data_IF_602110924705
#
_entry.id   IF_602110924705
#
_cell.length_a   1.000
_cell.length_b   1.000
_cell.length_c   1.000
_cell.angle_alpha   90.00
_cell.angle_beta   90.00
_cell.angle_gamma   90.00
#
_symmetry.space_group_name_H-M   'P 1'
#
loop_
_entity.id
_entity.type
_entity.pdbx_description
1 polymer ?
#
# COMPACT_ATOMS: atom_id res chain seq x y z
N UNK A 1 21.31 -23.17 6.74
CA UNK A 1 20.26 -22.88 7.67
C UNK A 1 20.54 -23.63 8.79
N UNK A 2 21.02 -23.17 9.54
CA UNK A 2 21.46 -24.17 10.98
C UNK A 2 19.99 -24.41 12.20
N UNK A 3 20.11 -25.28 11.81
CA UNK A 3 18.74 -25.77 12.05
C UNK A 3 18.65 -26.35 13.87
N UNK A 4 19.78 -25.75 14.82
CA UNK A 4 19.82 -26.19 15.67
C UNK A 4 19.17 -25.70 17.34
N UNK A 5 17.66 -24.67 17.05
CA UNK A 5 17.12 -24.20 17.46
C UNK A 5 15.32 -24.73 16.89
N UNK A 6 14.85 -25.59 18.33
CA UNK A 6 13.92 -26.43 18.20
C UNK A 6 12.53 -25.82 17.93
N UNK A 7 12.84 -24.33 18.45
CA UNK A 7 11.67 -23.34 18.16
C UNK A 7 11.79 -22.98 16.77
N UNK A 8 12.87 -22.76 16.03
CA UNK A 8 12.82 -22.50 14.97
C UNK A 8 12.33 -23.75 13.85
N UNK A 9 12.63 -25.00 14.42
CA UNK A 9 12.24 -25.90 13.52
C UNK A 9 10.70 -25.61 13.19
N UNK A 10 9.95 -25.77 15.18
CA UNK A 10 8.66 -26.02 15.06
C UNK A 10 7.91 -24.93 14.08
N UNK A 11 8.43 -23.79 14.35
CA UNK A 11 7.99 -22.48 13.74
C UNK A 11 7.98 -22.88 12.38
N UNK A 12 9.31 -23.02 11.69
CA UNK A 12 8.78 -23.87 10.01
C UNK A 12 7.94 -24.80 9.84
N UNK A 13 7.64 -25.61 11.08
CA UNK A 13 6.65 -26.69 10.43
C UNK A 13 5.08 -25.89 10.53
N UNK A 14 4.91 -24.73 11.37
CA UNK A 14 3.38 -24.59 11.49
C UNK A 14 3.36 -23.14 10.74
N UNK A 15 4.21 -22.44 9.58
CA UNK A 15 4.51 -21.73 8.84
C UNK A 15 4.20 -22.66 7.15
N UNK A 16 4.97 -23.72 7.23
CA UNK A 16 4.73 -24.55 5.77
C UNK A 16 3.09 -25.15 6.07
N UNK A 17 2.35 -25.69 7.12
CA UNK A 17 1.50 -25.97 7.59
C UNK A 17 0.44 -24.98 6.73
N UNK A 18 0.32 -23.95 7.36
CA UNK A 18 -0.25 -22.55 7.01
C UNK A 18 -0.30 -22.24 5.33
N UNK A 19 0.88 -22.75 4.69
CA UNK A 19 0.96 -22.58 3.27
C UNK A 19 0.51 -23.58 2.74
N UNK A 20 0.30 -24.90 3.00
CA UNK A 20 0.04 -25.86 2.72
C UNK A 20 -1.61 -26.03 2.20
N UNK A 21 -2.27 -24.93 3.33
CA UNK A 21 -4.05 -25.34 2.97
C UNK A 21 -4.60 -24.18 2.36
N UNK A 22 -3.84 -22.75 1.80
CA UNK A 22 -3.93 -21.90 1.11
C UNK A 22 -2.61 -20.90 0.77
N UNK A 23 -2.98 -20.28 -0.50
CA UNK A 23 -2.10 -19.31 -0.56
C UNK A 23 -2.20 -18.00 0.04
N UNK A 24 -1.47 -17.46 0.85
CA UNK A 24 -1.67 -16.38 1.51
C UNK A 24 -0.82 -15.45 2.05
N UNK A 25 -0.62 -14.15 2.57
CA UNK A 25 0.09 -12.71 2.34
C UNK A 25 0.57 -12.77 3.73
N UNK A 26 1.56 -12.29 4.13
CA UNK A 26 2.89 -12.03 5.13
C UNK A 26 1.50 -11.71 6.68
N UNK A 27 0.99 -11.03 6.44
CA UNK A 27 -0.24 -10.37 7.06
C UNK A 27 -0.80 -11.12 7.95
N UNK A 28 -1.67 -11.93 6.66
CA UNK A 28 -2.54 -13.17 6.78
C UNK A 28 -2.08 -14.43 7.85
N UNK A 29 -1.08 -14.53 7.26
CA UNK A 29 0.57 -15.57 7.94
C UNK A 29 0.55 -15.40 9.28
N UNK A 30 1.01 -14.39 9.66
CA UNK A 30 1.39 -13.77 10.80
C UNK A 30 0.09 -13.46 11.90
N UNK A 31 -1.10 -13.49 11.49
CA UNK A 31 -2.37 -13.05 12.40
C UNK A 31 -2.68 -14.33 12.50
N UNK A 32 -2.50 -15.87 11.90
CA UNK A 32 -2.74 -16.99 12.07
C UNK A 32 -1.66 -18.00 13.14
N UNK A 33 -0.43 -17.49 12.78
CA UNK A 33 0.86 -18.05 13.74
C UNK A 33 1.13 -17.33 15.33
N UNK A 34 0.43 -16.14 15.08
CA UNK A 34 1.10 -14.93 16.35
C UNK A 34 2.02 -14.78 15.83
N UNK A 35 2.73 -14.23 14.87
CA UNK A 35 3.93 -14.11 14.86
C UNK A 35 4.20 -12.87 14.72
N UNK A 36 5.16 -11.90 14.79
CA UNK A 36 5.36 -10.58 14.53
C UNK A 36 5.77 -10.37 13.00
N UNK A 37 5.46 -9.39 12.29
CA UNK A 37 5.60 -9.46 10.36
C UNK A 37 7.02 -9.98 10.28
N UNK A 38 7.90 -9.03 11.23
CA UNK A 38 9.46 -8.66 11.29
C UNK A 38 10.10 -10.00 11.34
N UNK A 39 9.92 -11.04 11.84
CA UNK A 39 10.27 -12.60 12.31
C UNK A 39 9.67 -13.20 10.90
N UNK A 40 8.57 -13.29 10.85
CA UNK A 40 7.99 -13.92 9.95
C UNK A 40 8.41 -13.55 8.50
N UNK A 41 8.72 -12.06 7.86
CA UNK A 41 9.51 -12.20 6.86
C UNK A 41 10.46 -12.74 6.69
N UNK A 42 11.59 -12.97 7.72
CA UNK A 42 13.02 -13.41 7.68
C UNK A 42 12.97 -15.23 7.43
N UNK A 43 11.84 -15.67 7.98
CA UNK A 43 12.00 -17.26 7.47
C UNK A 43 10.66 -17.24 6.38
N UNK A 44 9.98 -16.64 5.72
CA UNK A 44 9.66 -16.52 4.44
C UNK A 44 10.80 -16.56 3.33
N UNK A 45 12.00 -15.36 3.82
CA UNK A 45 12.95 -14.59 2.74
C UNK A 45 13.69 -16.33 2.62
N UNK A 46 14.11 -17.14 3.74
CA UNK A 46 14.77 -18.27 3.92
C UNK A 46 14.12 -19.33 3.21
N UNK A 47 13.21 -19.46 3.39
CA UNK A 47 12.30 -20.81 2.79
C UNK A 47 12.31 -20.51 1.15
N UNK A 48 12.23 -19.02 0.74
CA UNK A 48 12.03 -18.46 -0.39
C UNK A 48 13.26 -18.59 -1.45
N UNK A 49 14.66 -18.77 -0.54
CA UNK A 49 15.65 -18.45 -1.25
C UNK A 49 16.11 -20.20 -1.42
N UNK A 50 15.34 -21.05 -0.12
CA UNK A 50 15.37 -22.15 -0.36
C UNK A 50 14.63 -23.08 -1.32
N UNK A 51 13.79 -22.08 -2.22
CA UNK A 51 13.27 -23.01 -3.01
C UNK A 51 11.79 -23.69 -2.69
N UNK A 52 11.55 -23.37 -1.34
CA UNK A 52 10.38 -24.29 -0.72
C UNK A 52 8.95 -23.62 -0.73
N UNK A 53 9.37 -22.40 -1.13
CA UNK A 53 8.25 -21.59 -1.23
C UNK A 53 8.32 -20.52 -2.80
N UNK A 54 6.73 -19.91 -3.40
CA UNK A 54 6.92 -19.22 -4.35
C UNK A 54 5.89 -17.94 -4.48
N UNK A 55 6.46 -17.16 -4.69
CA UNK A 55 4.82 -16.00 -5.23
C UNK A 55 3.96 -16.41 -6.20
N UNK A 56 2.61 -17.03 -5.65
CA UNK A 56 1.65 -17.21 -6.16
C UNK A 56 0.80 -16.15 -6.96
N UNK A 57 0.88 -15.09 -6.33
CA UNK A 57 0.43 -14.20 -6.74
C UNK A 57 0.78 -12.86 -6.00
N UNK A 58 -0.03 -11.61 -6.62
CA UNK A 58 0.36 -10.10 -5.76
C UNK A 58 -1.24 -9.58 -5.79
N UNK A 59 -1.90 -9.82 -4.15
CA UNK A 59 -2.69 -8.95 -3.73
C UNK A 59 -2.74 -7.66 -3.55
N UNK A 60 -3.45 -6.63 -3.80
CA UNK A 60 -3.36 -5.30 -3.69
C UNK A 60 -4.58 -5.17 -2.33
N UNK A 61 -3.48 -4.37 -1.37
CA UNK A 61 -3.67 -3.46 0.13
C UNK A 61 -4.89 -2.99 -0.30
N UNK A 62 -6.06 -3.43 0.22
CA UNK A 62 -7.61 -2.02 0.48
C UNK A 62 -7.58 -0.80 0.81
N UNK A 63 -6.59 -1.09 1.74
CA UNK A 63 -6.63 -0.08 3.01
C UNK A 63 -5.31 0.83 2.50
N UNK A 64 -5.35 1.99 2.45
CA UNK A 64 -4.80 3.14 2.28
C UNK A 64 -3.98 3.07 1.13
N UNK A 65 -2.78 3.56 1.03
CA UNK A 65 -1.94 3.40 -0.30
C UNK A 65 -1.75 2.13 -1.08
N UNK A 66 -2.33 1.99 -2.20
CA UNK A 66 -2.73 0.73 -2.79
C UNK A 66 -1.38 0.03 -2.93
N UNK A 67 -1.06 -0.65 -2.23
CA UNK A 67 0.21 -1.47 -2.30
C UNK A 67 0.60 -3.34 -2.42
N UNK A 68 1.18 -3.86 -3.11
CA UNK A 68 1.12 -4.85 -4.10
C UNK A 68 1.86 -5.72 -2.92
N UNK A 69 1.21 -6.60 -2.27
CA UNK A 69 1.70 -7.77 -1.11
C UNK A 69 1.74 -9.20 -1.94
N UNK A 70 2.93 -9.53 -1.81
CA UNK A 70 2.99 -11.09 -2.38
C UNK A 70 2.21 -11.76 -1.68
N UNK A 71 1.74 -13.04 -2.31
CA UNK A 71 0.96 -14.16 -1.58
C UNK A 71 1.99 -15.19 -1.94
N UNK A 72 1.91 -15.75 -1.15
CA UNK A 72 3.08 -16.85 -0.75
C UNK A 72 2.34 -18.25 -0.73
N UNK A 73 2.74 -19.19 -1.41
CA UNK A 73 2.37 -20.58 -1.23
C UNK A 73 3.42 -21.73 -1.06
N UNK A 74 3.07 -22.86 -0.46
CA UNK A 74 4.24 -24.59 -0.92
C UNK A 74 4.28 -24.60 -2.29
N UNK A 75 5.90 -24.77 -2.30
CA UNK A 75 6.30 -25.43 -3.74
C UNK A 75 7.34 -24.45 -4.35
N UNK A 76 8.11 -25.50 -5.40
CA UNK A 76 8.93 -24.76 -6.59
C UNK A 76 8.48 -24.58 -7.73
N UNK A 77 8.13 -23.46 -7.55
CA UNK A 77 7.20 -23.07 -9.23
C UNK A 77 7.90 -21.53 -9.08
N UNK A 78 8.44 -21.04 -10.62
CA UNK A 78 8.31 -19.88 -10.85
C UNK A 78 7.78 -18.71 -9.96
N UNK A 79 8.36 -17.83 -9.40
CA UNK A 79 7.46 -16.45 -9.14
C UNK A 79 6.51 -15.71 -10.00
N UNK A 80 5.30 -15.50 -9.56
CA UNK A 80 4.39 -14.60 -10.13
C UNK A 80 4.83 -13.00 -10.47
N UNK A 81 5.27 -13.14 -11.83
CA UNK A 81 5.40 -11.54 -11.72
C UNK A 81 4.71 -10.39 -11.32
N UNK A 82 5.79 -9.34 -10.84
CA UNK A 82 5.05 -8.23 -10.46
C UNK A 82 4.66 -7.65 -11.12
N UNK A 83 3.25 -7.38 -11.15
CA UNK A 83 2.67 -6.43 -11.56
C UNK A 83 2.55 -5.35 -12.09
N UNK A 84 3.45 -4.32 -12.82
CA UNK A 84 4.13 -3.32 -13.53
C UNK A 84 3.17 -2.01 -12.30
N UNK A 85 4.05 -1.17 -12.31
CA UNK A 85 3.38 -0.05 -11.17
C UNK A 85 2.46 0.96 -12.15
N UNK A 86 0.86 1.43 -11.63
CA UNK A 86 0.57 2.53 -12.55
C UNK A 86 1.38 3.51 -13.17
N UNK A 87 1.67 4.14 -13.88
CA UNK A 87 1.79 5.26 -14.67
C UNK A 87 1.09 6.24 -14.06
N UNK A 88 1.92 7.49 -14.24
CA UNK A 88 1.39 8.83 -13.43
C UNK A 88 -0.20 9.33 -14.19
N UNK A 89 -0.41 8.76 -15.12
CA UNK A 89 -1.16 9.02 -16.20
C UNK A 89 -2.56 7.85 -15.64
N UNK A 90 -2.27 7.12 -15.90
CA UNK A 90 -3.07 5.85 -15.31
C UNK A 90 -3.68 5.78 -13.84
N UNK A 91 -2.92 6.52 -12.66
CA UNK A 91 -3.25 7.28 -11.63
C UNK A 91 -3.81 7.85 -11.24
N UNK A 92 -3.79 9.10 -12.26
CA UNK A 92 -4.99 10.27 -12.08
C UNK A 92 -6.34 9.73 -13.27
N UNK A 93 -5.90 9.04 -13.96
CA UNK A 93 -7.76 8.35 -14.88
C UNK A 93 -8.20 7.52 -13.93
N UNK A 94 -7.74 6.74 -13.10
CA UNK A 94 -8.27 5.70 -12.42
C UNK A 94 -8.77 6.96 -11.06
N UNK A 95 -8.02 7.79 -10.62
CA UNK A 95 -8.81 8.98 -9.68
C UNK A 95 -9.97 9.63 -10.19
N UNK A 96 -9.91 10.50 -11.32
CA UNK A 96 -10.76 11.03 -12.08
C UNK A 96 -12.19 10.04 -12.28
N UNK A 97 -11.98 8.70 -12.50
CA UNK A 97 -12.99 7.87 -12.78
C UNK A 97 -13.78 7.73 -11.64
N UNK A 98 -13.22 7.52 -10.40
CA UNK A 98 -13.53 7.02 -8.80
C UNK A 98 -14.59 8.40 -8.87
N UNK A 99 -14.02 9.92 -8.92
CA UNK A 99 -14.50 10.84 -8.73
C UNK A 99 -15.71 11.32 -9.61
N UNK A 100 -15.74 10.67 -10.87
CA UNK A 100 -16.81 11.08 -11.78
C UNK A 100 -17.62 10.10 -11.73
N UNK A 101 -17.73 8.48 -11.14
CA UNK A 101 -18.52 7.45 -10.99
C UNK A 101 -18.96 7.88 -9.57
N UNK A 102 -19.61 8.99 -8.58
CA UNK A 102 -20.22 9.77 -7.66
C UNK A 102 -20.23 11.29 -7.80
N UNK A 103 -21.51 11.29 -8.43
CA UNK A 103 -21.84 12.61 -8.70
C UNK A 103 -21.54 13.81 -7.67
N UNK A 104 -22.19 13.78 -6.27
CA UNK A 104 -21.88 14.65 -5.33
C UNK A 104 -20.24 14.68 -5.19
N UNK A 105 -19.01 13.65 -4.99
CA UNK A 105 -17.99 14.00 -5.17
C UNK A 105 -17.40 14.63 -6.45
N UNK A 106 -17.86 14.40 -7.60
CA UNK A 106 -17.52 15.48 -8.46
C UNK A 106 -17.92 16.77 -8.66
N UNK A 107 -19.50 16.79 -7.99
CA UNK A 107 -19.41 18.19 -7.93
C UNK A 107 -18.64 19.29 -6.63
N UNK A 108 -18.62 18.67 -5.68
CA UNK A 108 -17.58 18.98 -4.72
C UNK A 108 -16.17 19.49 -5.28
N UNK A 109 -15.24 17.93 -6.02
CA UNK A 109 -14.83 18.29 -7.18
C UNK A 109 -14.25 19.55 -7.99
N UNK A 110 -15.27 19.87 -8.64
CA UNK A 110 -15.63 20.96 -9.55
C UNK A 110 -16.08 22.22 -8.72
N UNK A 111 -16.57 22.10 -7.44
CA UNK A 111 -16.64 23.36 -6.95
C UNK A 111 -15.10 23.74 -5.82
N UNK A 112 -14.34 23.13 -5.51
CA UNK A 112 -12.95 23.21 -5.00
C UNK A 112 -12.04 23.94 -6.30
N UNK A 113 -12.34 23.28 -7.27
CA UNK A 113 -11.49 23.54 -8.48
C UNK A 113 -11.95 24.89 -8.74
N UNK A 114 -13.06 25.45 -9.09
CA UNK A 114 -13.66 26.99 -8.83
C UNK A 114 -13.06 28.02 -7.72
N UNK A 115 -13.06 27.62 -6.42
CA UNK A 115 -12.63 28.04 -5.64
C UNK A 115 -11.44 28.31 -5.63
N UNK A 116 -10.11 27.32 -6.03
CA UNK A 116 -9.18 27.53 -6.35
C UNK A 116 -8.31 28.62 -7.48
N UNK A 117 -9.53 29.16 -8.63
CA UNK A 117 -9.20 29.80 -9.23
C UNK A 117 -9.53 31.41 -9.03
N UNK A 118 -10.40 31.40 -7.63
CA UNK A 118 -11.31 32.35 -7.23
C UNK A 118 -10.01 33.30 -6.71
N UNK A 119 -9.73 34.45 -7.27
CA UNK A 119 -8.43 35.00 -6.70
C UNK A 119 -8.64 36.03 -5.49
N UNK A 120 -8.61 35.82 -4.32
CA UNK A 120 -9.15 36.24 -3.11
C UNK A 120 -8.97 38.00 -3.62
N UNK A 121 -9.66 38.98 -3.44
CA UNK A 121 -8.93 40.02 -3.17
C UNK A 121 -8.89 40.44 -2.28
N UNK A 122 -7.46 40.97 -1.36
CA UNK A 122 -8.09 41.69 -0.08
C UNK A 122 -9.09 42.81 -0.59
N UNK A 123 -9.42 43.23 1.06
CA UNK A 123 -10.84 43.71 0.84
C UNK A 123 -9.94 45.26 1.06
N UNK A 124 -11.06 46.44 0.15
CA UNK A 124 -10.26 47.78 0.29
C UNK A 124 -10.14 48.41 1.64
N UNK A 125 -11.18 48.07 2.43
CA UNK A 125 -10.95 48.60 4.06
C UNK A 125 -9.34 48.08 4.78
N UNK A 126 -9.40 46.65 4.76
CA UNK A 126 -7.77 46.27 5.10
C UNK A 126 -6.64 46.94 3.91
N UNK A 127 -7.19 46.97 3.07
CA UNK A 127 -5.91 47.93 1.65
C UNK A 127 -5.27 49.58 2.78
N UNK A 128 -6.22 50.00 3.02
CA UNK A 128 -6.51 51.02 3.31
C UNK A 128 -6.04 51.16 4.52
N UNK A 129 -6.55 50.46 6.02
CA UNK A 129 -6.10 50.44 7.57
C UNK A 129 -4.97 49.90 7.18
N UNK A 130 -3.88 48.82 6.49
CA UNK A 130 -2.78 48.35 6.83
C UNK A 130 -1.61 48.04 5.83
N UNK A 131 -2.04 48.62 4.61
CA UNK A 131 -1.11 49.22 3.78
C UNK A 131 -1.27 48.06 2.88
N UNK A 132 -0.91 47.89 1.68
CA UNK A 132 -0.47 46.92 0.37
C UNK A 132 0.76 45.76 0.61
N UNK A 133 1.16 46.49 1.54
CA UNK A 133 2.57 45.84 1.99
C UNK A 133 2.47 44.38 2.99
N UNK A 134 1.42 43.33 2.98
CA UNK A 134 1.55 42.08 3.42
C UNK A 134 2.47 41.36 3.41
N UNK A 135 3.49 41.32 2.82
CA UNK A 135 4.72 39.95 2.70
C UNK A 135 6.18 40.80 2.50
N UNK A 136 7.05 40.24 3.48
CA UNK A 136 8.44 39.78 4.10
C UNK A 136 8.50 40.82 4.81
N UNK A 137 8.26 39.95 6.36
CA UNK A 137 9.09 40.41 7.16
C UNK A 137 9.97 38.80 7.41
N UNK A 138 11.15 38.89 7.73
CA UNK A 138 11.79 37.91 8.10
C UNK A 138 11.86 37.23 9.70
#
# INVERSE_FOLDING_TARGET
MNIKNSLTAYRITQITAALTERAQTVDDIALEIGLCRAHLARYLAELHAAGAIYIASWAVRQQGRATRLPVYRLGARPDAQRPANLTQRERQAAHKARIYADPERHDRYKALGRARKLRVKRDPLVVAMFGAAGGAHA
#
